data_IF_732222818808
#
_entry.id   IF_732222818808
#
_cell.length_a   1.000
_cell.length_b   1.000
_cell.length_c   1.000
_cell.angle_alpha   90.00
_cell.angle_beta   90.00
_cell.angle_gamma   90.00
#
_symmetry.space_group_name_H-M   'P 1'
#
loop_
_entity.id
_entity.type
_entity.pdbx_description
1 polymer ?
2 non-polymer ?
3 non-polymer ?
4 non-polymer ?
5 water ?
#
# COMPACT_ATOMS: atom_id res chain seq x y z
N UNK A 8 0.02 -2.20 16.30
CA UNK A 8 -0.82 -1.11 16.82
C UNK A 8 -2.21 -1.13 16.21
N UNK A 9 -2.32 -1.63 14.98
CA UNK A 9 -3.58 -1.77 14.29
C UNK A 9 -3.83 -3.23 13.95
N UNK A 10 -5.09 -3.64 14.01
CA UNK A 10 -5.46 -4.98 13.56
C UNK A 10 -5.81 -4.91 12.08
N UNK A 11 -4.76 -4.73 11.27
CA UNK A 11 -4.96 -4.53 9.84
C UNK A 11 -5.54 -5.76 9.16
N UNK A 12 -5.14 -6.96 9.63
CA UNK A 12 -5.73 -8.19 9.07
C UNK A 12 -7.22 -8.28 9.37
N UNK A 13 -7.69 -7.67 10.46
CA UNK A 13 -9.12 -7.69 10.76
C UNK A 13 -9.91 -6.84 9.77
N UNK A 14 -9.29 -5.80 9.21
CA UNK A 14 -9.99 -4.99 8.23
C UNK A 14 -10.01 -5.71 6.88
N UNK A 15 -10.98 -5.33 6.05
CA UNK A 15 -11.12 -5.95 4.76
C UNK A 15 -9.96 -5.61 3.83
N UNK A 16 -10.04 -6.13 2.61
CA UNK A 16 -8.93 -5.98 1.65
C UNK A 16 -8.96 -4.70 0.84
N UNK A 17 -9.97 -3.85 1.00
CA UNK A 17 -10.09 -2.68 0.14
C UNK A 17 -9.56 -1.44 0.78
N UNK A 18 -8.33 -1.06 0.42
CA UNK A 18 -7.68 0.13 0.92
C UNK A 18 -7.76 1.23 -0.14
N UNK A 19 -7.90 2.47 0.32
CA UNK A 19 -8.20 3.57 -0.59
C UNK A 19 -7.33 4.78 -0.26
N UNK A 20 -6.53 5.22 -1.23
CA UNK A 20 -5.84 6.49 -1.11
C UNK A 20 -6.85 7.65 -1.11
N UNK A 21 -6.63 8.60 -0.20
CA UNK A 21 -7.35 9.87 -0.21
C UNK A 21 -6.32 10.97 -0.01
N UNK A 22 -6.13 11.87 -0.97
CA UNK A 22 -5.20 13.00 -0.76
C UNK A 22 -5.58 13.78 0.48
N UNK A 23 -4.59 14.04 1.33
CA UNK A 23 -4.85 14.69 2.62
C UNK A 23 -5.17 16.17 2.50
N UNK A 24 -5.02 16.79 1.33
CA UNK A 24 -5.46 18.17 1.16
C UNK A 24 -6.92 18.26 0.75
N UNK A 25 -7.67 17.17 0.82
CA UNK A 25 -9.10 17.16 0.56
C UNK A 25 -9.86 16.65 1.78
N UNK A 26 -9.79 17.36 2.91
CA UNK A 26 -10.50 16.89 4.12
C UNK A 26 -12.00 16.78 3.94
N UNK A 27 -12.59 17.52 3.01
CA UNK A 27 -14.01 17.38 2.75
C UNK A 27 -14.36 15.99 2.22
N UNK A 28 -13.37 15.20 1.82
CA UNK A 28 -13.59 13.85 1.30
C UNK A 28 -13.25 12.75 2.31
N UNK A 29 -12.72 13.10 3.48
CA UNK A 29 -12.21 12.08 4.40
C UNK A 29 -13.33 11.15 4.85
N UNK A 30 -14.47 11.72 5.25
CA UNK A 30 -15.57 10.89 5.74
C UNK A 30 -16.08 9.95 4.65
N UNK A 31 -16.18 10.44 3.42
CA UNK A 31 -16.65 9.60 2.32
C UNK A 31 -15.68 8.47 2.05
N UNK A 32 -14.37 8.76 2.11
CA UNK A 32 -13.37 7.72 1.90
C UNK A 32 -13.45 6.65 2.98
N UNK A 33 -13.63 7.07 4.23
CA UNK A 33 -13.71 6.11 5.33
C UNK A 33 -14.96 5.23 5.20
N UNK A 34 -16.08 5.81 4.77
CA UNK A 34 -17.29 5.02 4.58
C UNK A 34 -17.17 4.07 3.39
N UNK A 35 -16.38 4.43 2.38
CA UNK A 35 -16.28 3.60 1.18
C UNK A 35 -15.29 2.45 1.33
N UNK A 36 -14.26 2.62 2.14
CA UNK A 36 -13.15 1.69 2.13
C UNK A 36 -13.02 0.96 3.47
N UNK A 37 -12.25 -0.12 3.43
CA UNK A 37 -11.90 -0.84 4.65
C UNK A 37 -10.83 -0.07 5.43
N UNK A 38 -9.80 0.38 4.75
CA UNK A 38 -8.74 1.21 5.35
C UNK A 38 -8.50 2.39 4.41
N UNK A 39 -8.33 3.58 4.99
CA UNK A 39 -8.01 4.77 4.22
C UNK A 39 -6.53 5.08 4.39
N UNK A 40 -5.86 5.38 3.28
CA UNK A 40 -4.50 5.88 3.30
C UNK A 40 -4.57 7.39 3.07
N UNK A 41 -4.41 8.17 4.14
CA UNK A 41 -4.37 9.62 3.97
C UNK A 41 -2.99 9.99 3.44
N UNK A 42 -2.95 10.65 2.29
CA UNK A 42 -1.75 10.75 1.49
C UNK A 42 -1.13 12.14 1.62
N UNK A 43 0.12 12.18 2.07
CA UNK A 43 0.93 13.39 2.04
C UNK A 43 1.94 13.39 0.89
N UNK A 44 2.05 12.29 0.15
CA UNK A 44 3.04 12.21 -0.92
C UNK A 44 2.40 12.49 -2.28
N UNK A 45 2.50 11.55 -3.23
CA UNK A 45 2.25 11.90 -4.62
C UNK A 45 0.82 12.34 -4.90
N UNK A 46 -0.13 11.98 -4.04
CA UNK A 46 -1.49 12.46 -4.25
C UNK A 46 -1.69 13.94 -4.00
N UNK A 47 -0.72 14.64 -3.41
CA UNK A 47 -0.86 16.05 -3.03
C UNK A 47 0.25 16.84 -3.71
N UNK A 48 -0.12 17.92 -4.40
CA UNK A 48 0.85 18.77 -5.05
C UNK A 48 1.79 19.40 -4.02
N UNK A 49 3.04 19.60 -4.43
CA UNK A 49 4.07 20.17 -3.56
C UNK A 49 3.56 21.41 -2.81
N UNK A 50 2.90 22.33 -3.52
CA UNK A 50 2.45 23.56 -2.90
C UNK A 50 1.30 23.34 -1.92
N UNK A 51 0.63 22.20 -1.99
CA UNK A 51 -0.52 21.90 -1.15
C UNK A 51 -0.17 21.02 0.06
N UNK A 52 1.08 20.59 0.19
CA UNK A 52 1.44 19.68 1.28
C UNK A 52 1.31 20.34 2.65
N UNK A 53 1.71 21.61 2.83
CA UNK A 53 1.43 22.26 4.13
C UNK A 53 -0.05 22.27 4.48
N UNK A 54 -0.92 22.56 3.52
CA UNK A 54 -2.36 22.52 3.81
C UNK A 54 -2.82 21.09 4.11
N UNK A 55 -2.19 20.09 3.49
CA UNK A 55 -2.56 18.71 3.77
C UNK A 55 -2.19 18.31 5.18
N UNK A 56 -1.05 18.81 5.68
CA UNK A 56 -0.64 18.52 7.05
C UNK A 56 -1.59 19.13 8.07
N UNK A 57 -2.09 20.33 7.80
CA UNK A 57 -3.09 20.92 8.68
C UNK A 57 -4.40 20.14 8.65
N UNK A 58 -4.83 19.70 7.46
CA UNK A 58 -6.04 18.90 7.38
C UNK A 58 -5.86 17.59 8.14
N UNK A 59 -4.66 17.03 8.08
CA UNK A 59 -4.37 15.80 8.81
C UNK A 59 -4.63 15.97 10.30
N UNK A 60 -4.21 17.11 10.86
CA UNK A 60 -4.46 17.38 12.28
C UNK A 60 -5.92 17.72 12.53
N UNK A 61 -6.56 18.45 11.62
CA UNK A 61 -7.85 19.07 11.91
C UNK A 61 -9.05 18.16 11.68
N UNK A 62 -8.94 17.16 10.81
CA UNK A 62 -10.06 16.33 10.40
C UNK A 62 -9.68 14.88 10.63
N UNK A 63 -9.80 14.39 11.86
CA UNK A 63 -9.33 13.03 12.17
C UNK A 63 -10.28 11.96 11.67
N UNK A 64 -9.68 10.84 11.29
CA UNK A 64 -10.37 9.59 10.98
C UNK A 64 -10.02 8.55 12.04
N UNK A 65 -10.73 7.42 12.00
CA UNK A 65 -10.51 6.34 12.96
C UNK A 65 -9.11 5.79 12.81
N UNK A 66 -8.24 5.96 13.82
CA UNK A 66 -6.86 5.46 13.68
C UNK A 66 -6.75 3.95 13.63
N UNK A 67 -7.79 3.20 14.00
CA UNK A 67 -7.78 1.75 13.82
C UNK A 67 -7.92 1.36 12.34
N UNK A 68 -8.31 2.30 11.48
CA UNK A 68 -8.61 1.97 10.08
C UNK A 68 -8.02 3.00 9.13
N UNK A 69 -7.01 3.75 9.56
CA UNK A 69 -6.40 4.80 8.75
C UNK A 69 -4.89 4.75 8.89
N UNK A 70 -4.21 4.85 7.75
CA UNK A 70 -2.76 4.87 7.59
C UNK A 70 -2.38 6.17 6.87
N UNK A 71 -1.21 6.71 7.18
CA UNK A 71 -0.77 7.98 6.58
C UNK A 71 0.45 7.69 5.70
N UNK A 72 0.34 8.00 4.41
CA UNK A 72 1.51 7.93 3.54
C UNK A 72 2.31 9.21 3.67
N UNK A 73 3.54 9.08 4.18
CA UNK A 73 4.45 10.22 4.34
C UNK A 73 5.32 10.31 3.09
N UNK A 74 6.24 11.26 3.09
CA UNK A 74 7.15 11.44 1.97
C UNK A 74 8.41 10.61 2.17
N UNK A 75 9.26 10.57 1.14
CA UNK A 75 10.33 9.58 1.11
C UNK A 75 11.43 9.92 2.10
N UNK A 76 12.20 8.89 2.45
CA UNK A 76 13.33 9.04 3.37
C UNK A 76 14.29 10.12 2.94
N UNK A 77 14.75 10.92 3.89
CA UNK A 77 15.72 11.95 3.61
C UNK A 77 15.17 13.25 3.06
N UNK A 78 13.88 13.33 2.80
CA UNK A 78 13.32 14.56 2.25
C UNK A 78 12.89 15.52 3.37
N UNK A 79 12.96 16.81 3.07
CA UNK A 79 12.45 17.80 4.01
C UNK A 79 10.96 17.62 4.24
N UNK A 80 10.23 17.18 3.20
CA UNK A 80 8.80 16.92 3.37
C UNK A 80 8.55 15.86 4.43
N UNK A 81 9.33 14.79 4.44
CA UNK A 81 9.11 13.76 5.43
C UNK A 81 9.29 14.31 6.84
N UNK A 82 10.30 15.18 7.04
CA UNK A 82 10.49 15.79 8.34
C UNK A 82 9.28 16.60 8.75
N UNK A 83 8.72 17.38 7.82
CA UNK A 83 7.51 18.13 8.10
C UNK A 83 6.33 17.19 8.39
N UNK A 84 6.23 16.09 7.64
CA UNK A 84 5.16 15.12 7.85
C UNK A 84 5.19 14.56 9.27
N UNK A 85 6.37 14.15 9.74
CA UNK A 85 6.45 13.54 11.07
C UNK A 85 6.12 14.56 12.15
N UNK A 86 6.49 15.82 11.94
CA UNK A 86 6.07 16.84 12.90
C UNK A 86 4.56 16.97 12.94
N UNK A 87 3.91 16.97 11.78
CA UNK A 87 2.45 17.08 11.75
C UNK A 87 1.80 15.87 12.39
N UNK A 88 2.37 14.67 12.17
CA UNK A 88 1.80 13.45 12.73
C UNK A 88 1.83 13.43 14.24
N UNK A 89 2.77 14.17 14.85
CA UNK A 89 2.92 14.18 16.30
C UNK A 89 1.61 14.52 16.99
N UNK A 90 0.84 15.45 16.42
CA UNK A 90 -0.40 15.87 17.04
C UNK A 90 -1.61 15.13 16.53
N UNK A 91 -1.42 13.89 16.09
CA UNK A 91 -2.51 13.01 15.66
C UNK A 91 -2.47 11.72 16.47
N UNK A 92 -3.50 10.90 16.27
CA UNK A 92 -3.56 9.61 16.94
C UNK A 92 -3.13 8.47 16.03
N UNK A 93 -2.60 8.79 14.85
CA UNK A 93 -2.20 7.73 13.92
C UNK A 93 -0.91 7.08 14.40
N UNK A 94 -0.82 5.78 14.18
CA UNK A 94 0.32 4.97 14.59
C UNK A 94 1.08 4.35 13.43
N UNK A 95 0.49 4.30 12.25
CA UNK A 95 1.02 3.51 11.14
C UNK A 95 1.23 4.42 9.94
N UNK A 96 2.44 4.40 9.38
CA UNK A 96 2.77 5.21 8.22
C UNK A 96 3.13 4.30 7.05
N UNK A 97 2.92 4.81 5.85
CA UNK A 97 3.34 4.17 4.62
C UNK A 97 4.52 4.96 4.08
N UNK A 98 5.64 4.26 3.85
CA UNK A 98 6.88 4.88 3.40
C UNK A 98 7.07 4.66 1.91
N UNK A 99 6.95 5.69 1.07
CA UNK A 99 7.16 5.50 -0.37
C UNK A 99 8.64 5.46 -0.69
N UNK A 100 8.93 4.91 -1.86
CA UNK A 100 10.32 4.73 -2.31
C UNK A 100 11.16 4.08 -1.21
N UNK A 101 10.57 3.13 -0.50
CA UNK A 101 11.30 2.47 0.59
C UNK A 101 12.49 1.70 0.01
N UNK A 102 13.70 1.99 0.50
CA UNK A 102 14.90 1.43 -0.12
C UNK A 102 15.88 0.77 0.83
N UNK A 103 15.66 0.80 2.14
CA UNK A 103 16.57 0.13 3.05
C UNK A 103 15.88 -0.14 4.38
N UNK A 104 16.41 -1.12 5.12
CA UNK A 104 15.96 -1.31 6.49
C UNK A 104 16.15 -0.04 7.31
N UNK A 105 17.25 0.68 7.07
CA UNK A 105 17.52 1.89 7.84
C UNK A 105 16.43 2.95 7.65
N UNK A 106 15.87 3.05 6.44
CA UNK A 106 14.79 4.01 6.23
C UNK A 106 13.56 3.64 7.04
N UNK A 107 13.30 2.33 7.18
CA UNK A 107 12.17 1.89 8.00
C UNK A 107 12.46 2.12 9.47
N UNK A 108 13.67 1.78 9.91
CA UNK A 108 14.03 1.88 11.32
C UNK A 108 13.98 3.34 11.79
N UNK A 109 14.31 4.29 10.91
CA UNK A 109 14.29 5.67 11.39
C UNK A 109 12.88 6.19 11.63
N UNK A 110 11.85 5.41 11.31
CA UNK A 110 10.47 5.74 11.60
C UNK A 110 9.96 5.11 12.89
N UNK A 111 10.73 4.23 13.52
CA UNK A 111 10.38 3.73 14.85
C UNK A 111 10.13 4.93 15.77
N UNK A 112 9.17 4.85 16.71
CA UNK A 112 8.38 3.66 17.10
C UNK A 112 7.08 3.46 16.30
N UNK A 113 6.97 4.09 15.13
CA UNK A 113 5.77 3.91 14.31
C UNK A 113 5.78 2.54 13.63
N UNK A 114 4.58 2.04 13.34
CA UNK A 114 4.44 0.89 12.44
C UNK A 114 4.55 1.37 11.00
N UNK A 115 5.19 0.57 10.14
CA UNK A 115 5.55 1.02 8.80
C UNK A 115 5.04 0.03 7.76
N UNK A 116 4.33 0.54 6.75
CA UNK A 116 4.08 -0.18 5.52
C UNK A 116 5.07 0.34 4.50
N UNK A 117 6.01 -0.50 4.07
CA UNK A 117 7.04 -0.09 3.14
C UNK A 117 6.51 -0.26 1.71
N UNK A 118 6.51 0.82 0.96
CA UNK A 118 6.05 0.82 -0.43
C UNK A 118 7.32 0.78 -1.30
N UNK A 119 7.60 -0.40 -1.85
CA UNK A 119 8.75 -0.61 -2.71
C UNK A 119 8.34 -0.26 -4.15
N UNK A 120 9.05 0.70 -4.74
CA UNK A 120 8.73 1.20 -6.07
C UNK A 120 9.99 1.72 -6.77
N UNK A 121 11.16 1.18 -6.41
CA UNK A 121 12.42 1.46 -7.06
C UNK A 121 13.23 0.18 -7.10
N UNK A 122 14.23 0.15 -7.99
CA UNK A 122 15.09 -1.02 -8.11
C UNK A 122 15.82 -1.32 -6.80
N UNK A 123 16.34 -0.28 -6.14
CA UNK A 123 17.04 -0.52 -4.87
C UNK A 123 16.10 -1.15 -3.85
N UNK A 124 14.84 -0.71 -3.82
CA UNK A 124 13.89 -1.29 -2.89
C UNK A 124 13.61 -2.75 -3.20
N UNK A 125 13.55 -3.09 -4.49
CA UNK A 125 13.30 -4.48 -4.88
C UNK A 125 14.48 -5.36 -4.49
N UNK A 126 15.71 -4.87 -4.72
CA UNK A 126 16.91 -5.61 -4.38
C UNK A 126 17.02 -5.82 -2.87
N UNK A 127 16.51 -4.88 -2.08
CA UNK A 127 16.59 -4.90 -0.63
C UNK A 127 15.28 -5.32 0.02
N UNK A 128 14.37 -5.96 -0.72
CA UNK A 128 13.03 -6.20 -0.20
C UNK A 128 13.03 -7.04 1.07
N UNK A 129 13.88 -8.09 1.12
CA UNK A 129 13.90 -8.95 2.31
C UNK A 129 14.38 -8.18 3.54
N UNK A 130 15.42 -7.35 3.38
CA UNK A 130 15.91 -6.57 4.50
C UNK A 130 14.87 -5.56 4.97
N UNK A 131 14.14 -4.96 4.03
CA UNK A 131 13.08 -4.02 4.39
C UNK A 131 11.95 -4.74 5.14
N UNK A 132 11.53 -5.89 4.63
CA UNK A 132 10.44 -6.63 5.28
C UNK A 132 10.82 -7.11 6.68
N UNK A 133 12.10 -7.47 6.88
CA UNK A 133 12.53 -8.00 8.17
C UNK A 133 12.72 -6.91 9.22
N UNK A 134 12.78 -5.65 8.82
CA UNK A 134 13.00 -4.56 9.77
C UNK A 134 11.92 -4.54 10.84
N UNK A 135 12.32 -4.31 12.09
CA UNK A 135 11.38 -4.42 13.19
C UNK A 135 10.10 -3.59 13.02
N UNK A 136 10.14 -2.34 12.55
CA UNK A 136 8.89 -1.58 12.42
C UNK A 136 7.94 -2.07 11.33
N UNK A 137 8.40 -2.90 10.41
CA UNK A 137 7.59 -3.22 9.23
C UNK A 137 6.39 -4.07 9.62
N UNK A 138 5.20 -3.65 9.19
CA UNK A 138 4.00 -4.46 9.33
C UNK A 138 3.40 -4.84 7.97
N UNK A 139 3.87 -4.26 6.89
CA UNK A 139 3.37 -4.61 5.56
C UNK A 139 4.33 -4.18 4.49
N UNK A 140 4.20 -4.83 3.32
CA UNK A 140 4.94 -4.47 2.12
C UNK A 140 3.94 -4.22 1.01
N UNK A 141 4.15 -3.12 0.29
CA UNK A 141 3.40 -2.78 -0.91
C UNK A 141 4.40 -2.60 -2.05
N UNK A 142 3.91 -2.67 -3.28
CA UNK A 142 4.76 -2.32 -4.41
C UNK A 142 4.04 -1.32 -5.29
N UNK A 143 4.82 -0.58 -6.08
CA UNK A 143 4.24 0.43 -6.95
C UNK A 143 4.82 0.39 -8.35
N UNK A 144 3.99 0.06 -9.34
CA UNK A 144 4.53 -0.22 -10.67
C UNK A 144 4.98 1.06 -11.39
N UNK A 145 4.24 2.16 -11.24
CA UNK A 145 4.53 3.33 -12.06
C UNK A 145 5.83 4.01 -11.62
N UNK A 146 6.04 4.20 -10.31
CA UNK A 146 7.31 4.76 -9.85
C UNK A 146 8.46 3.79 -10.12
N UNK A 147 8.20 2.48 -10.06
CA UNK A 147 9.25 1.52 -10.41
C UNK A 147 9.74 1.77 -11.82
N UNK A 148 8.82 1.83 -12.79
CA UNK A 148 9.21 2.05 -14.19
C UNK A 148 9.82 3.43 -14.37
N UNK A 149 9.26 4.44 -13.69
CA UNK A 149 9.79 5.79 -13.85
C UNK A 149 11.24 5.86 -13.41
N UNK A 150 11.53 5.32 -12.22
CA UNK A 150 12.88 5.40 -11.69
C UNK A 150 13.84 4.45 -12.39
N UNK A 151 13.33 3.37 -13.00
CA UNK A 151 14.16 2.55 -13.88
C UNK A 151 14.58 3.30 -15.13
N UNK A 152 13.85 4.35 -15.52
CA UNK A 152 14.08 5.06 -16.76
C UNK A 152 13.20 4.63 -17.92
N UNK A 153 12.14 3.86 -17.65
CA UNK A 153 11.26 3.38 -18.69
C UNK A 153 10.07 4.28 -18.91
N UNK A 154 9.11 3.77 -19.68
CA UNK A 154 7.99 4.59 -20.14
C UNK A 154 6.61 3.97 -19.95
N UNK A 155 6.52 2.68 -19.60
CA UNK A 155 5.21 2.10 -19.30
C UNK A 155 5.40 0.82 -18.48
N UNK A 156 4.48 0.59 -17.56
CA UNK A 156 4.50 -0.60 -16.73
C UNK A 156 3.69 -1.74 -17.31
N UNK A 157 2.84 -1.48 -18.31
CA UNK A 157 1.93 -2.48 -18.86
C UNK A 157 2.07 -2.58 -20.36
N UNK A 158 1.87 -3.80 -20.88
CA UNK A 158 1.79 -4.02 -22.31
C UNK A 158 0.48 -3.47 -22.86
N UNK A 159 0.32 -3.61 -24.18
CA UNK A 159 -0.87 -3.07 -24.85
C UNK A 159 -2.15 -3.70 -24.32
N UNK A 160 -2.11 -5.00 -24.00
CA UNK A 160 -3.28 -5.69 -23.46
C UNK A 160 -3.54 -5.38 -22.00
N UNK A 161 -2.72 -4.55 -21.35
CA UNK A 161 -2.89 -4.21 -19.96
C UNK A 161 -2.16 -5.10 -18.98
N UNK A 162 -1.57 -6.20 -19.45
CA UNK A 162 -0.80 -7.06 -18.57
C UNK A 162 0.47 -6.34 -18.14
N UNK A 163 0.89 -6.59 -16.91
CA UNK A 163 2.13 -6.04 -16.41
C UNK A 163 3.31 -6.50 -17.26
N UNK A 164 4.28 -5.60 -17.46
CA UNK A 164 5.53 -6.02 -18.06
C UNK A 164 6.33 -6.86 -17.05
N UNK A 165 7.35 -7.56 -17.54
CA UNK A 165 7.98 -8.61 -16.75
C UNK A 165 8.64 -8.07 -15.48
N UNK A 166 9.37 -6.94 -15.58
CA UNK A 166 10.04 -6.46 -14.37
C UNK A 166 9.03 -6.08 -13.30
N UNK A 167 7.84 -5.62 -13.71
CA UNK A 167 6.78 -5.34 -12.75
C UNK A 167 6.26 -6.63 -12.10
N UNK A 168 6.01 -7.65 -12.91
CA UNK A 168 5.62 -8.94 -12.35
C UNK A 168 6.68 -9.47 -11.40
N UNK A 169 7.95 -9.26 -11.73
CA UNK A 169 9.04 -9.76 -10.90
C UNK A 169 9.04 -9.09 -9.54
N UNK A 170 8.88 -7.76 -9.52
CA UNK A 170 8.86 -7.03 -8.24
C UNK A 170 7.61 -7.37 -7.43
N UNK A 171 6.47 -7.55 -8.11
CA UNK A 171 5.25 -7.99 -7.44
C UNK A 171 5.47 -9.28 -6.64
N UNK A 172 6.01 -10.31 -7.29
CA UNK A 172 6.33 -11.56 -6.61
C UNK A 172 7.37 -11.36 -5.52
N UNK A 173 8.39 -10.54 -5.79
CA UNK A 173 9.41 -10.26 -4.79
C UNK A 173 8.79 -9.72 -3.50
N UNK A 174 7.86 -8.78 -3.62
CA UNK A 174 7.26 -8.13 -2.45
C UNK A 174 6.32 -9.08 -1.72
N UNK A 175 5.55 -9.88 -2.47
CA UNK A 175 4.68 -10.87 -1.83
C UNK A 175 5.48 -11.86 -1.01
N UNK A 176 6.58 -12.35 -1.59
CA UNK A 176 7.40 -13.35 -0.89
C UNK A 176 8.12 -12.73 0.31
N UNK A 177 8.69 -11.54 0.15
CA UNK A 177 9.38 -10.90 1.27
C UNK A 177 8.42 -10.60 2.41
N UNK A 178 7.23 -10.07 2.09
CA UNK A 178 6.23 -9.81 3.13
C UNK A 178 5.87 -11.09 3.88
N UNK A 179 5.52 -12.14 3.12
CA UNK A 179 5.07 -13.37 3.76
C UNK A 179 6.18 -14.03 4.56
N UNK A 180 7.41 -13.95 4.08
CA UNK A 180 8.53 -14.60 4.77
C UNK A 180 8.70 -14.05 6.18
N UNK A 181 8.28 -12.80 6.41
CA UNK A 181 8.46 -12.17 7.72
C UNK A 181 7.13 -11.83 8.38
N UNK A 182 6.05 -12.47 7.94
CA UNK A 182 4.76 -12.33 8.58
C UNK A 182 4.11 -10.97 8.39
N UNK A 183 4.45 -10.26 7.31
CA UNK A 183 3.90 -8.94 7.06
C UNK A 183 2.68 -9.02 6.16
N UNK A 184 1.85 -7.98 6.22
CA UNK A 184 0.78 -7.84 5.24
C UNK A 184 1.38 -7.62 3.86
N UNK A 185 0.74 -8.18 2.83
CA UNK A 185 1.14 -7.97 1.45
C UNK A 185 0.07 -7.16 0.74
N UNK A 186 0.44 -6.00 0.19
CA UNK A 186 -0.48 -5.09 -0.48
C UNK A 186 -0.14 -5.03 -1.96
N UNK A 187 -1.14 -5.27 -2.81
CA UNK A 187 -0.92 -5.25 -4.25
C UNK A 187 -1.09 -3.83 -4.79
N UNK A 188 -0.41 -3.56 -5.91
CA UNK A 188 -0.31 -2.22 -6.47
C UNK A 188 -1.64 -1.72 -7.04
N UNK A 189 -1.75 -0.39 -7.12
CA UNK A 189 -2.97 0.27 -7.58
C UNK A 189 -3.17 0.05 -9.07
N UNK A 190 -4.43 0.06 -9.48
CA UNK A 190 -4.83 -0.05 -10.88
C UNK A 190 -5.18 1.35 -11.33
N UNK A 191 -4.26 2.01 -12.04
CA UNK A 191 -4.47 3.43 -12.36
C UNK A 191 -5.60 3.67 -13.34
N UNK A 192 -5.94 2.67 -14.17
CA UNK A 192 -7.02 2.82 -15.14
C UNK A 192 -8.34 2.56 -14.42
N UNK A 193 -8.93 3.65 -13.90
CA UNK A 193 -10.07 3.54 -12.99
C UNK A 193 -11.26 2.88 -13.66
N UNK A 194 -11.58 3.30 -14.89
CA UNK A 194 -12.74 2.76 -15.58
C UNK A 194 -12.51 1.34 -16.09
N UNK A 195 -11.27 0.85 -16.07
CA UNK A 195 -10.95 -0.52 -16.45
C UNK A 195 -11.31 -1.48 -15.31
N UNK A 196 -12.61 -1.67 -15.13
CA UNK A 196 -13.09 -2.56 -14.06
C UNK A 196 -12.77 -4.01 -14.40
N UNK A 197 -12.84 -4.38 -15.68
CA UNK A 197 -12.48 -5.72 -16.09
C UNK A 197 -11.05 -6.06 -15.70
N UNK A 198 -10.10 -5.16 -16.00
CA UNK A 198 -8.72 -5.41 -15.66
C UNK A 198 -8.49 -5.48 -14.17
N UNK A 199 -9.16 -4.61 -13.40
CA UNK A 199 -9.04 -4.64 -11.95
C UNK A 199 -9.57 -5.95 -11.38
N UNK A 200 -10.71 -6.41 -11.90
CA UNK A 200 -11.27 -7.66 -11.42
C UNK A 200 -10.27 -8.80 -11.58
N UNK A 201 -9.69 -8.93 -12.78
CA UNK A 201 -8.74 -10.00 -13.04
C UNK A 201 -7.49 -9.85 -12.17
N UNK A 202 -7.03 -8.62 -11.99
CA UNK A 202 -5.83 -8.33 -11.21
C UNK A 202 -6.03 -8.64 -9.73
N UNK A 203 -7.17 -8.22 -9.17
CA UNK A 203 -7.43 -8.48 -7.76
C UNK A 203 -7.75 -9.95 -7.52
N UNK A 204 -8.46 -10.60 -8.44
CA UNK A 204 -8.62 -12.05 -8.34
C UNK A 204 -7.26 -12.75 -8.36
N UNK A 205 -6.37 -12.33 -9.27
CA UNK A 205 -5.02 -12.88 -9.31
C UNK A 205 -4.30 -12.66 -7.98
N UNK A 206 -4.43 -11.45 -7.42
CA UNK A 206 -3.72 -11.13 -6.20
C UNK A 206 -4.24 -11.97 -5.02
N UNK A 207 -5.57 -12.09 -4.91
CA UNK A 207 -6.17 -12.87 -3.83
C UNK A 207 -5.80 -14.35 -3.96
N UNK A 208 -5.72 -14.84 -5.19
CA UNK A 208 -5.45 -16.26 -5.40
C UNK A 208 -4.06 -16.67 -4.90
N UNK A 209 -3.08 -15.76 -4.95
CA UNK A 209 -1.71 -16.09 -4.53
C UNK A 209 -1.42 -15.61 -3.11
N UNK A 210 -2.36 -14.96 -2.45
CA UNK A 210 -2.22 -14.63 -1.05
C UNK A 210 -1.87 -13.19 -0.72
N UNK A 211 -2.03 -12.26 -1.65
CA UNK A 211 -2.02 -10.87 -1.22
C UNK A 211 -3.15 -10.68 -0.22
N UNK A 212 -2.94 -9.77 0.73
CA UNK A 212 -3.95 -9.48 1.75
C UNK A 212 -4.84 -8.32 1.39
N UNK A 213 -4.37 -7.45 0.51
CA UNK A 213 -4.97 -6.15 0.22
C UNK A 213 -4.72 -5.82 -1.24
N UNK A 214 -5.72 -5.23 -1.91
CA UNK A 214 -5.48 -4.47 -3.13
C UNK A 214 -5.75 -3.01 -2.83
N UNK A 215 -4.77 -2.15 -3.06
CA UNK A 215 -4.94 -0.73 -2.80
C UNK A 215 -5.58 -0.07 -4.01
N UNK A 216 -6.49 0.85 -3.73
CA UNK A 216 -7.29 1.53 -4.75
C UNK A 216 -7.04 3.03 -4.73
N UNK A 217 -7.25 3.68 -5.88
CA UNK A 217 -7.15 5.13 -5.98
C UNK A 217 -8.49 5.79 -6.27
N UNK A 218 -9.57 5.01 -6.38
CA UNK A 218 -10.90 5.58 -6.56
C UNK A 218 -11.90 4.70 -5.82
N UNK A 219 -12.88 5.29 -5.13
CA UNK A 219 -13.78 4.48 -4.31
C UNK A 219 -14.60 3.47 -5.10
N UNK A 220 -14.84 3.72 -6.40
CA UNK A 220 -15.58 2.75 -7.22
C UNK A 220 -14.83 1.43 -7.34
N UNK A 221 -13.53 1.42 -7.07
CA UNK A 221 -12.75 0.18 -7.15
C UNK A 221 -12.95 -0.69 -5.91
N UNK A 222 -13.40 -0.13 -4.79
CA UNK A 222 -13.50 -0.92 -3.56
C UNK A 222 -14.46 -2.10 -3.68
N UNK A 223 -15.67 -1.93 -4.23
CA UNK A 223 -16.55 -3.11 -4.37
C UNK A 223 -15.94 -4.20 -5.22
N UNK A 224 -15.22 -3.82 -6.28
CA UNK A 224 -14.61 -4.82 -7.15
C UNK A 224 -13.58 -5.62 -6.38
N UNK A 225 -12.75 -4.95 -5.60
CA UNK A 225 -11.71 -5.62 -4.80
C UNK A 225 -12.35 -6.53 -3.76
N UNK A 226 -13.34 -6.03 -3.02
CA UNK A 226 -13.98 -6.84 -1.99
C UNK A 226 -14.59 -8.10 -2.57
N UNK A 227 -15.23 -7.99 -3.74
CA UNK A 227 -15.77 -9.19 -4.38
C UNK A 227 -14.67 -10.12 -4.86
N UNK A 228 -13.55 -9.57 -5.35
CA UNK A 228 -12.49 -10.40 -5.90
C UNK A 228 -11.82 -11.25 -4.83
N UNK A 229 -11.86 -10.82 -3.58
CA UNK A 229 -11.18 -11.50 -2.49
C UNK A 229 -12.12 -12.49 -1.79
N UNK A 258 -7.28 -35.79 -10.58
CA UNK A 258 -6.38 -34.97 -9.78
C UNK A 258 -6.05 -35.60 -8.44
N UNK A 259 -4.88 -35.25 -7.91
CA UNK A 259 -4.46 -35.65 -6.56
C UNK A 259 -4.69 -34.48 -5.61
N UNK A 260 -5.36 -34.77 -4.50
CA UNK A 260 -5.58 -33.78 -3.43
C UNK A 260 -4.70 -34.18 -2.25
N UNK A 261 -3.81 -33.28 -1.84
CA UNK A 261 -2.97 -33.47 -0.68
C UNK A 261 -3.28 -32.39 0.36
N UNK A 262 -2.46 -32.31 1.40
CA UNK A 262 -2.73 -31.38 2.50
C UNK A 262 -2.86 -29.93 2.05
N UNK A 263 -1.94 -29.37 1.26
CA UNK A 263 -2.09 -27.94 0.89
C UNK A 263 -3.33 -27.65 0.05
N UNK A 264 -3.78 -28.59 -0.79
CA UNK A 264 -4.96 -28.33 -1.61
C UNK A 264 -6.20 -28.18 -0.72
N UNK A 265 -6.27 -28.93 0.37
CA UNK A 265 -7.38 -28.76 1.31
C UNK A 265 -7.29 -27.41 2.01
N UNK A 266 -6.08 -26.92 2.26
CA UNK A 266 -5.93 -25.57 2.82
C UNK A 266 -6.44 -24.53 1.83
N UNK A 267 -6.19 -24.73 0.54
CA UNK A 267 -6.77 -23.86 -0.49
C UNK A 267 -8.28 -23.82 -0.38
N UNK A 268 -8.91 -24.99 -0.20
CA UNK A 268 -10.36 -25.04 -0.08
C UNK A 268 -10.85 -24.33 1.17
N UNK A 269 -10.12 -24.49 2.28
CA UNK A 269 -10.49 -23.79 3.52
C UNK A 269 -10.34 -22.29 3.37
N UNK A 270 -9.26 -21.84 2.75
CA UNK A 270 -9.08 -20.41 2.49
C UNK A 270 -10.23 -19.84 1.67
N UNK A 271 -10.74 -20.62 0.71
CA UNK A 271 -11.90 -20.18 -0.07
C UNK A 271 -13.13 -20.03 0.81
N UNK A 272 -13.44 -21.05 1.61
CA UNK A 272 -14.60 -20.98 2.51
C UNK A 272 -14.50 -19.78 3.44
N UNK A 273 -13.29 -19.33 3.73
CA UNK A 273 -13.04 -18.17 4.58
C UNK A 273 -12.86 -16.90 3.76
X LIG B 1 4.49 5.85 -6.20
X LIG C 1 10.01 -6.66 -19.42
X LIG C 1 8.84 -6.87 -19.89
X LIG C 1 10.37 -6.51 -18.19
X LIG C 1 11.19 -6.58 -20.46
X LIG D 1 -13.89 10.24 -2.34
X LIG D 1 -15.10 10.34 -2.71
X LIG D 1 -12.92 11.02 -2.60
X LIG D 1 -13.53 8.98 -1.50
X LIG E 1 -0.44 7.52 -6.30
X LIG E 1 -0.78 7.09 -7.43
X LIG E 1 0.72 7.73 -5.86
X LIG E 1 -1.63 7.81 -5.32
X LIG F 1 2.14 4.05 -5.64
X LIG F 1 2.44 3.09 -6.41
X LIG F 1 2.84 5.06 -5.32
X LIG F 1 0.72 3.99 -5.00
X LIG G 1 2.27 10.31 16.54
X LIG G 1 0.91 9.87 16.54
X LIG G 1 2.93 9.92 15.23
X LIG G 1 4.34 10.09 15.34
#
# INVERSE_FOLDING_TARGET
MAHHHHHHMNLRAAGPGWLFCPADRPERFAKAAAAADVVILDLEDGVAEAQKPAARNALRDTPLDPERTVVRINAGGTADQARDLEALAGTAYTTVMLPKAESAAQVIELAPRDVIALVETARGAVCAAEIAAADPTVGMMWGAEDLIATLGGSSSRRADGAYRDVARHVRSTILLAASAFGRLALDAVHLDILDVEGLQEEARDAAAVGFDVTVCIHPSQIPVVRKAYRPSHEKLAWARRVLAASRSERGAFAFEGQMVDSPVLTHAETMLRRAGEATSE
MG MG
ACT C O OXT CH3
ACT C O OXT CH3
ACT C O OXT CH3
ACT C O OXT CH3
EDO C1 O1 C2 O2
#
